data_IF_922262304295
#
_entry.id   IF_922262304295
#
_cell.length_a   1.000
_cell.length_b   1.000
_cell.length_c   1.000
_cell.angle_alpha   90.00
_cell.angle_beta   90.00
_cell.angle_gamma   90.00
#
_symmetry.space_group_name_H-M   'P 1'
#
loop_
_entity.id
_entity.type
_entity.pdbx_description
1 polymer ?
#
# COMPACT_ATOMS: atom_id res chain seq x y z
N UNK A 1 16.37 -12.95 -16.12
CA UNK A 1 16.66 -11.20 -16.18
C UNK A 1 14.50 -11.24 -15.45
N UNK A 2 14.41 -10.77 -14.27
CA UNK A 2 13.50 -10.26 -13.76
C UNK A 2 13.14 -8.95 -14.59
N UNK A 3 12.11 -8.95 -15.02
CA UNK A 3 11.59 -7.91 -15.59
C UNK A 3 10.52 -7.09 -14.84
N UNK A 4 11.03 -5.47 -15.23
CA UNK A 4 9.36 -4.82 -14.50
C UNK A 4 8.83 -4.53 -16.15
N UNK A 5 7.70 -4.47 -15.68
CA UNK A 5 6.53 -4.16 -16.28
C UNK A 5 5.70 -2.96 -15.83
N UNK A 6 5.61 -1.69 -16.14
CA UNK A 6 4.90 -0.74 -15.67
C UNK A 6 3.67 -0.95 -16.84
N UNK A 7 2.14 -0.60 -15.74
CA UNK A 7 0.86 -0.18 -16.50
C UNK A 7 0.28 0.82 -15.98
N UNK A 8 0.10 1.51 -16.91
CA UNK A 8 -0.19 3.29 -16.63
C UNK A 8 -1.65 3.31 -16.96
N UNK A 9 -2.81 3.96 -16.33
CA UNK A 9 -3.97 3.83 -15.91
C UNK A 9 -4.00 5.37 -16.88
N UNK A 10 -4.42 5.13 -17.93
CA UNK A 10 -4.59 6.43 -18.96
C UNK A 10 -5.87 7.88 -18.79
N UNK A 11 -7.03 7.33 -17.69
CA UNK A 11 -7.68 8.07 -17.40
C UNK A 11 -7.09 9.15 -15.91
N UNK A 12 -6.19 8.66 -15.23
CA UNK A 12 -5.74 9.50 -14.59
C UNK A 12 -3.96 9.31 -14.21
N UNK A 13 -3.28 8.71 -15.06
CA UNK A 13 -1.74 8.53 -14.95
C UNK A 13 -1.12 8.22 -14.02
N UNK A 14 -2.02 7.55 -13.50
CA UNK A 14 -1.34 6.44 -12.16
C UNK A 14 -0.35 5.29 -12.98
N UNK A 15 0.34 4.90 -12.25
CA UNK A 15 1.42 3.91 -12.35
C UNK A 15 1.62 2.84 -12.04
N UNK A 16 1.31 1.54 -11.56
CA UNK A 16 1.46 0.22 -11.14
C UNK A 16 3.22 -0.39 -12.03
N UNK A 17 3.84 -0.71 -10.81
CA UNK A 17 4.95 -1.66 -11.16
C UNK A 17 4.53 -3.02 -10.78
N UNK A 18 4.80 -3.85 -12.03
CA UNK A 18 4.96 -5.44 -11.76
C UNK A 18 5.92 -5.87 -11.74
N UNK A 19 6.85 -6.63 -10.83
CA UNK A 19 7.70 -7.68 -10.92
C UNK A 19 7.30 -8.78 -11.49
N UNK A 20 8.55 -9.73 -12.50
CA UNK A 20 8.35 -10.68 -12.82
C UNK A 20 6.78 -10.99 -13.77
N UNK A 21 6.20 -10.32 -14.11
CA UNK A 21 5.65 -9.57 -15.31
C UNK A 21 5.47 -10.18 -16.45
N UNK A 22 6.01 -11.35 -16.72
CA UNK A 22 6.61 -11.78 -18.54
C UNK A 22 5.73 -12.06 -19.91
N UNK A 23 4.68 -11.33 -19.37
CA UNK A 23 3.56 -11.78 -20.95
C UNK A 23 4.03 -10.82 -21.62
N UNK A 24 3.52 -11.56 -23.14
CA UNK A 24 4.05 -10.63 -24.33
C UNK A 24 2.89 -10.92 -24.87
N UNK A 25 1.95 -10.77 -24.80
CA UNK A 25 0.35 -10.95 -25.60
C UNK A 25 -0.69 -11.27 -24.27
N UNK A 26 -1.68 -10.58 -24.51
CA UNK A 26 -3.05 -10.76 -23.58
C UNK A 26 -4.36 -10.86 -24.41
N UNK A 27 -5.33 -11.63 -23.95
CA UNK A 27 -6.54 -11.96 -24.66
C UNK A 27 -7.71 -11.59 -23.04
N UNK A 28 -8.91 -11.46 -23.56
CA UNK A 28 -9.98 -11.62 -23.10
C UNK A 28 -10.96 -12.93 -23.49
N UNK A 29 -10.65 -13.61 -22.63
CA UNK A 29 -12.01 -15.01 -23.49
C UNK A 29 -13.02 -15.18 -22.13
N UNK A 30 -14.53 -14.84 -22.71
CA UNK A 30 -15.63 -14.94 -21.76
C UNK A 30 -14.78 -13.37 -20.81
N UNK A 31 -14.97 -14.82 -19.54
CA UNK A 31 -14.76 -13.54 -18.23
C UNK A 31 -13.33 -14.06 -17.58
N UNK A 32 -12.37 -14.42 -18.57
CA UNK A 32 -10.84 -15.20 -17.88
C UNK A 32 -9.90 -14.27 -19.00
N UNK A 33 -9.73 -13.29 -18.00
CA UNK A 33 -8.13 -12.92 -18.54
C UNK A 33 -6.53 -13.38 -18.81
N UNK A 34 -6.07 -13.82 -19.91
CA UNK A 34 -5.33 -14.49 -20.14
C UNK A 34 -3.63 -13.63 -20.57
N UNK A 35 -2.94 -14.21 -19.95
CA UNK A 35 -1.20 -13.51 -20.40
C UNK A 35 -0.80 -14.81 -21.24
N UNK A 36 0.11 -14.74 -22.05
CA UNK A 36 0.82 -15.41 -23.01
C UNK A 36 2.42 -15.22 -23.10
N UNK A 37 2.69 -16.22 -22.67
CA UNK A 37 4.44 -16.06 -22.53
C UNK A 37 5.29 -17.08 -23.37
N UNK A 38 6.54 -17.46 -23.25
CA UNK A 38 7.19 -18.22 -24.03
C UNK A 38 7.19 -19.83 -23.25
N UNK A 39 6.35 -19.49 -22.17
CA UNK A 39 6.40 -20.56 -21.28
C UNK A 39 4.52 -21.28 -21.29
N UNK A 40 4.03 -20.52 -22.16
CA UNK A 40 2.87 -20.86 -22.44
C UNK A 40 1.33 -19.54 -22.12
N UNK A 41 0.40 -20.00 -21.41
CA UNK A 41 -0.80 -19.68 -21.47
C UNK A 41 -1.18 -19.33 -19.81
N UNK A 42 -1.67 -18.66 -19.77
CA UNK A 42 -1.72 -18.28 -17.63
C UNK A 42 -3.31 -17.55 -17.78
N UNK A 43 -3.79 -17.75 -16.83
CA UNK A 43 -5.42 -17.19 -16.37
C UNK A 43 -4.45 -16.01 -15.53
N UNK A 44 -5.20 -14.88 -15.64
CA UNK A 44 -4.68 -13.41 -14.81
C UNK A 44 -5.49 -13.32 -13.80
N UNK A 45 -5.41 -12.73 -12.61
CA UNK A 45 -6.08 -12.31 -11.68
C UNK A 45 -6.39 -12.96 -10.48
N UNK A 46 -5.48 -14.09 -10.12
CA UNK A 46 -5.79 -14.87 -9.10
C UNK A 46 -4.31 -14.27 -7.49
N UNK A 47 -4.37 -14.67 -6.18
CA UNK A 47 -3.71 -14.00 -5.49
C UNK A 47 -2.39 -14.55 -5.54
N UNK A 48 -1.87 -15.68 -6.31
CA UNK A 48 -0.64 -16.26 -6.14
C UNK A 48 -0.25 -16.17 -7.55
N UNK A 49 1.17 -16.75 -7.64
CA UNK A 49 2.01 -16.82 -8.85
C UNK A 49 2.74 -17.99 -8.62
N UNK A 50 2.50 -18.93 -9.27
CA UNK A 50 2.96 -20.37 -9.39
C UNK A 50 3.00 -20.77 -7.69
N UNK A 51 1.93 -20.36 -7.21
CA UNK A 51 1.77 -21.12 -5.34
C UNK A 51 2.01 -20.19 -4.90
N UNK A 52 3.36 -19.37 -5.07
CA UNK A 52 3.66 -17.99 -4.09
C UNK A 52 2.75 -17.02 -4.15
N UNK A 53 2.65 -16.18 -2.40
CA UNK A 53 1.61 -15.16 -2.90
C UNK A 53 2.39 -13.80 -3.21
N UNK A 54 1.26 -13.14 -4.10
CA UNK A 54 1.56 -11.89 -4.78
C UNK A 54 1.93 -10.96 -3.77
N UNK A 55 2.96 -10.24 -3.17
CA UNK A 55 3.07 -9.00 -2.70
C UNK A 55 2.74 -8.03 -3.45
N UNK A 56 1.73 -6.91 -2.98
CA UNK A 56 1.14 -5.83 -3.57
C UNK A 56 1.22 -4.60 -2.39
N UNK A 57 1.48 -3.58 -2.61
CA UNK A 57 1.70 -2.25 -2.17
C UNK A 57 1.43 -1.08 -2.46
N UNK A 58 1.23 0.00 -2.10
CA UNK A 58 1.26 1.03 -2.44
C UNK A 58 2.40 2.12 -1.19
N UNK A 59 2.99 2.68 -1.66
CA UNK A 59 3.66 4.29 -0.79
C UNK A 59 2.98 5.37 -0.54
N UNK A 60 2.88 5.98 0.22
CA UNK A 60 2.60 7.41 0.14
C UNK A 60 3.53 8.59 0.00
N UNK A 61 3.71 9.57 -0.33
CA UNK A 61 4.97 10.35 -0.65
C UNK A 61 4.81 11.05 0.61
N UNK A 62 6.02 10.82 0.96
CA UNK A 62 6.69 11.68 2.33
C UNK A 62 6.36 13.00 2.73
N UNK A 63 5.35 13.30 3.68
CA UNK A 63 5.00 14.63 3.65
C UNK A 63 5.44 15.31 5.00
N UNK A 64 5.00 16.54 5.64
CA UNK A 64 4.73 17.23 6.63
C UNK A 64 3.66 17.51 6.51
N UNK A 65 2.64 17.21 5.88
CA UNK A 65 1.53 17.85 6.16
C UNK A 65 0.78 18.85 6.03
N UNK A 66 1.82 19.89 5.43
CA UNK A 66 1.40 21.21 5.51
C UNK A 66 1.55 21.96 6.88
N UNK A 67 2.41 21.55 7.68
CA UNK A 67 3.15 22.23 8.82
C UNK A 67 5.09 21.44 9.37
N UNK A 68 5.11 23.10 9.64
CA UNK A 68 6.85 22.30 9.80
C UNK A 68 7.04 22.09 11.22
N UNK A 69 6.06 22.36 12.09
CA UNK A 69 6.59 21.23 13.16
C UNK A 69 6.69 19.85 13.40
N UNK A 70 7.12 19.72 14.44
CA UNK A 70 6.91 17.87 14.69
C UNK A 70 5.24 17.30 15.04
N UNK A 71 5.23 16.14 14.84
CA UNK A 71 3.70 15.55 14.88
C UNK A 71 4.20 14.42 15.44
N UNK A 72 3.06 13.94 16.35
CA UNK A 72 3.20 12.65 16.62
C UNK A 72 2.02 12.00 16.22
N UNK A 73 1.70 10.42 15.47
CA UNK A 73 0.73 10.27 15.04
C UNK A 73 0.13 9.09 15.72
N UNK A 74 -1.50 9.27 16.13
CA UNK A 74 -1.93 8.44 17.12
C UNK A 74 -2.70 7.62 16.84
N UNK A 75 -3.50 7.73 15.70
CA UNK A 75 -3.92 6.54 14.44
C UNK A 75 -4.41 6.77 13.52
N UNK A 76 -4.47 5.72 12.81
CA UNK A 76 -4.42 5.87 11.30
C UNK A 76 -5.94 5.40 10.84
N UNK A 77 -7.11 5.81 10.38
CA UNK A 77 -7.85 5.36 9.92
C UNK A 77 -8.38 5.19 8.33
N UNK A 78 -8.83 4.17 7.85
CA UNK A 78 -8.69 3.96 6.48
C UNK A 78 -10.25 3.41 6.05
N UNK A 79 -10.68 4.04 4.81
CA UNK A 79 -11.65 3.10 3.86
C UNK A 79 -11.28 2.15 3.28
N UNK A 80 -11.51 0.64 3.25
CA UNK A 80 -11.05 -0.21 2.76
C UNK A 80 -11.97 -1.28 2.30
N UNK A 81 -11.57 -2.12 1.32
CA UNK A 81 -11.99 -3.71 1.14
C UNK A 81 -10.96 -4.34 0.67
N UNK A 82 -10.91 -5.85 1.61
CA UNK A 82 -10.07 -6.48 1.93
C UNK A 82 -10.40 -7.63 1.65
N UNK A 83 -9.48 -8.90 1.84
CA UNK A 83 -10.04 -10.46 1.83
C UNK A 83 -9.10 -11.01 2.94
N UNK A 84 -8.05 -10.15 3.40
CA UNK A 84 -7.18 -10.63 4.49
C UNK A 84 -7.36 -9.18 5.57
N UNK A 85 -6.32 -9.13 6.49
CA UNK A 85 -5.85 -8.09 7.21
C UNK A 85 -4.85 -7.07 6.60
N UNK A 86 -4.40 -5.67 6.49
CA UNK A 86 -3.71 -5.17 5.91
C UNK A 86 -2.56 -4.42 6.69
N UNK A 87 -1.36 -4.94 6.44
CA UNK A 87 -0.07 -3.69 7.00
C UNK A 87 0.01 -2.68 6.51
N UNK A 88 -0.01 -1.37 7.90
CA UNK A 88 0.59 -0.19 8.33
C UNK A 88 1.79 -0.04 8.47
N UNK A 89 2.61 0.65 7.49
CA UNK A 89 4.14 0.56 8.06
C UNK A 89 4.11 2.22 8.09
N UNK A 90 4.42 2.76 8.95
CA UNK A 90 4.52 4.20 9.49
C UNK A 90 6.22 4.34 9.56
N UNK A 91 6.66 5.37 8.84
CA UNK A 91 8.32 5.43 8.32
C UNK A 91 8.52 6.81 8.98
N UNK A 92 9.45 7.37 9.68
CA UNK A 92 10.12 8.56 10.06
C UNK A 92 10.70 9.49 9.36
N UNK A 93 11.57 10.15 9.58
CA UNK A 93 12.65 11.19 9.06
C UNK A 93 14.17 10.00 8.94
N UNK A 94 13.90 9.61 10.13
CA UNK A 94 15.19 9.15 10.87
C UNK A 94 14.98 7.56 10.22
N UNK A 95 14.04 7.12 9.30
CA UNK A 95 14.31 5.68 8.70
C UNK A 95 13.83 4.66 9.40
N UNK A 96 13.38 5.13 11.12
CA UNK A 96 12.83 4.24 12.03
C UNK A 96 11.49 3.56 10.92
N UNK A 97 11.20 2.81 10.98
CA UNK A 97 9.61 1.70 10.53
C UNK A 97 9.55 1.36 11.40
N UNK A 98 7.67 1.22 11.77
CA UNK A 98 6.66 0.57 12.42
C UNK A 98 5.82 -0.06 11.92
N UNK A 99 5.57 -1.48 12.22
CA UNK A 99 4.28 -2.17 11.31
C UNK A 99 3.39 -2.25 12.54
N UNK A 100 2.25 -1.93 11.81
CA UNK A 100 0.55 -2.24 12.61
C UNK A 100 -0.30 -3.04 11.57
N UNK A 101 -0.87 -3.55 12.42
CA UNK A 101 -2.31 -4.34 11.49
C UNK A 101 -3.13 -3.46 11.60
N UNK A 102 -3.75 -3.21 10.42
CA UNK A 102 -5.13 -2.68 9.97
C UNK A 102 -6.16 -4.18 9.68
N UNK A 103 -6.81 -4.00 11.43
CA UNK A 103 -7.70 -5.55 11.09
C UNK A 103 -9.11 -5.37 9.81
N UNK A 104 -8.63 -6.54 9.75
CA UNK A 104 -10.01 -7.46 8.29
C UNK A 104 -10.99 -7.36 9.52
N UNK A 105 -12.49 -6.26 9.09
CA UNK A 105 -13.44 -6.27 9.65
C UNK A 105 -15.15 -6.91 8.79
N UNK A 106 -15.00 -7.00 7.70
CA UNK A 106 -15.69 -6.76 6.76
C UNK A 106 -15.92 -7.69 5.22
N UNK A 107 -16.25 -9.23 5.85
CA UNK A 107 -16.19 -9.91 3.94
C UNK A 107 -16.68 -9.21 2.95
N UNK A 108 -15.68 -9.08 2.15
CA UNK A 108 -15.40 -8.16 0.58
C UNK A 108 -16.52 -7.60 0.67
N UNK A 109 -16.83 -6.35 1.41
CA UNK A 109 -17.64 -4.98 1.72
C UNK A 109 -16.90 -3.45 1.93
N UNK A 110 -16.92 -3.13 1.64
CA UNK A 110 -16.69 -1.65 1.92
C UNK A 110 -16.61 -1.54 3.04
N UNK A 111 -16.04 -1.17 3.65
CA UNK A 111 -15.82 -0.93 5.55
C UNK A 111 -14.60 0.26 5.88
N UNK A 112 -14.69 0.32 6.77
CA UNK A 112 -13.66 1.66 7.61
C UNK A 112 -13.19 0.66 8.86
N UNK A 113 -11.35 0.80 9.04
CA UNK A 113 -11.08 0.43 9.89
C UNK A 113 -9.91 1.29 11.03
N UNK A 114 -9.33 1.19 11.93
CA UNK A 114 -9.03 2.15 13.00
C UNK A 114 -7.61 1.32 13.44
N UNK A 115 -6.54 1.87 13.41
CA UNK A 115 -5.03 1.72 14.21
C UNK A 115 -4.40 2.26 14.91
N UNK A 116 -4.42 1.62 16.05
CA UNK A 116 -3.72 2.83 17.04
C UNK A 116 -2.57 2.84 17.19
N UNK A 117 -1.39 3.94 17.01
CA UNK A 117 -0.03 4.01 16.70
C UNK A 117 0.61 4.12 18.32
N UNK A 118 1.51 3.79 18.17
CA UNK A 118 2.17 3.92 19.67
C UNK A 118 2.62 5.24 19.62
N UNK A 119 2.93 5.69 20.92
CA UNK A 119 2.83 7.02 21.39
C UNK A 119 4.79 7.67 21.03
N UNK A 120 5.34 7.08 20.92
CA UNK A 120 7.05 7.22 21.14
C UNK A 120 7.66 8.16 19.53
N UNK A 121 6.99 8.09 18.63
CA UNK A 121 7.71 8.45 17.11
C UNK A 121 7.03 10.09 17.11
N UNK A 122 8.32 10.46 17.14
CA UNK A 122 7.91 12.14 16.94
C UNK A 122 8.95 12.21 15.40
N UNK A 123 8.17 13.00 14.55
CA UNK A 123 8.70 13.46 13.62
C UNK A 123 8.17 14.59 12.83
N UNK A 124 8.58 15.61 11.80
CA UNK A 124 8.43 16.53 11.18
C UNK A 124 7.64 15.89 10.03
N UNK A 125 8.72 15.01 8.92
CA UNK A 125 7.82 14.29 7.98
C UNK A 125 7.55 12.51 8.19
N UNK A 126 6.06 12.11 7.48
CA UNK A 126 6.29 11.02 7.69
C UNK A 126 6.15 9.95 6.91
N UNK A 127 6.40 9.11 6.47
CA UNK A 127 5.97 8.10 5.09
C UNK A 127 4.81 7.00 5.75
N UNK A 128 3.86 6.60 4.70
CA UNK A 128 2.75 5.22 5.02
C UNK A 128 2.97 4.61 3.75
N UNK A 129 3.27 3.28 4.19
CA UNK A 129 2.86 2.49 3.50
C UNK A 129 2.13 1.38 3.63
N UNK A 130 0.88 0.73 2.21
CA UNK A 130 0.09 0.01 2.77
C UNK A 130 0.16 -1.18 2.05
N UNK A 131 0.55 -2.50 2.67
CA UNK A 131 0.58 -3.55 1.57
C UNK A 131 -0.62 -4.37 1.98
N UNK A 132 -0.78 -5.68 1.12
CA UNK A 132 -1.71 -6.93 1.65
C UNK A 132 -0.56 -8.37 2.22
N UNK A 133 -1.45 -8.85 2.81
CA UNK A 133 -0.87 -10.27 3.44
C UNK A 133 -1.87 -11.38 2.73
N UNK A 134 -0.70 -12.59 3.03
CA UNK A 134 -0.98 -13.52 1.94
C UNK A 134 -1.29 -13.64 0.53
N UNK A 135 -0.92 -12.63 -0.58
CA UNK A 135 -1.47 -12.08 -1.59
C UNK A 135 -2.78 -11.51 -1.57
N UNK A 136 -3.86 -11.39 -0.28
CA UNK A 136 -4.72 -11.20 -0.45
C UNK A 136 -5.33 -9.87 -0.99
N UNK A 137 -6.67 -10.26 -1.99
CA UNK A 137 -6.91 -8.27 -2.54
C UNK A 137 -7.56 -7.53 -1.98
N UNK A 138 -6.74 -6.63 -1.81
CA UNK A 138 -7.37 -5.46 -1.22
C UNK A 138 -7.51 -3.68 -2.23
N UNK A 139 -8.66 -3.22 -1.62
CA UNK A 139 -8.63 -1.67 -2.54
C UNK A 139 -9.07 -0.80 -1.33
N UNK A 140 -8.40 0.29 -1.49
CA UNK A 140 -8.50 1.44 -0.37
C UNK A 140 -8.55 2.66 -1.05
N UNK A 141 -9.87 3.23 -0.52
CA UNK A 141 -10.81 4.58 -0.95
C UNK A 141 -10.10 5.76 -0.10
N UNK A 142 -9.45 5.91 0.62
CA UNK A 142 -9.33 6.94 1.99
C UNK A 142 -8.03 6.64 3.01
N UNK A 143 -7.20 7.20 3.38
CA UNK A 143 -6.68 7.04 4.54
C UNK A 143 -6.72 8.40 5.36
N UNK A 144 -6.94 8.35 6.56
CA UNK A 144 -6.78 9.43 7.84
C UNK A 144 -5.92 9.40 8.74
N UNK A 145 -4.81 10.32 8.80
CA UNK A 145 -4.10 10.74 10.18
C UNK A 145 -4.55 11.59 11.04
N UNK A 146 -4.51 10.64 12.28
CA UNK A 146 -5.28 11.62 13.29
C UNK A 146 -3.70 11.76 14.18
N UNK A 147 -3.19 13.41 13.70
CA UNK A 147 -2.15 13.76 14.04
C UNK A 147 -2.23 14.75 15.14
N UNK A 148 -0.71 14.76 16.50
CA UNK A 148 -1.22 15.88 17.16
C UNK A 148 0.37 16.91 16.57
N UNK A 149 -0.04 18.01 16.07
CA UNK A 149 1.27 19.07 15.76
C UNK A 149 2.18 19.55 17.09
N UNK A 150 3.55 19.20 17.52
CA UNK A 150 3.87 20.07 18.62
C UNK A 150 4.35 21.28 18.45
N UNK A 151 4.24 21.70 19.62
CA UNK A 151 4.90 23.26 19.44
C UNK A 151 6.25 23.78 19.51
N UNK A 152 7.02 22.85 19.32
CA UNK A 152 8.64 23.01 18.77
C UNK A 152 8.50 22.92 17.23
N UNK A 153 9.23 23.97 16.37
CA UNK A 153 9.81 23.54 15.38
C UNK A 153 11.05 22.32 15.74
N UNK A 154 10.86 21.68 14.67
CA UNK A 154 11.96 20.50 14.75
C UNK A 154 13.77 21.38 14.80
N UNK A 155 14.53 20.71 15.41
CA UNK A 155 15.65 21.40 15.79
C UNK A 155 16.24 21.42 14.54
N UNK A 156 17.21 21.77 13.71
CA UNK A 156 18.16 21.98 12.68
C UNK A 156 18.69 20.66 12.85
N UNK A 157 18.54 19.62 12.48
CA UNK A 157 20.21 18.77 12.79
C UNK A 157 20.79 19.45 11.53
N UNK A 158 22.32 19.83 11.74
CA UNK A 158 23.49 20.13 11.01
C UNK A 158 23.97 19.32 9.91
#
# INVERSE_FOLDING_TARGET
MEKLTLNINLSNFAITQYCNYNFNSFAQIGNNYIGASETGLFILGDEKDAGADIDAFFELVTSDFGAANAKRIRSIHAGFQAKDNLLVTLKDHENNSRDYVLSYTHYDRQGSGKVAVSRDGISRYWSLKVANTNGAYFAVDSIELIMVILGKKPRRIP
#
